data_IF_297655941804
#
_entry.id   IF_297655941804
#
_cell.length_a   1.000
_cell.length_b   1.000
_cell.length_c   1.000
_cell.angle_alpha   90.00
_cell.angle_beta   90.00
_cell.angle_gamma   90.00
#
_symmetry.space_group_name_H-M   'P 1'
#
loop_
_entity.id
_entity.type
_entity.pdbx_description
1 polymer ?
#
# COMPACT_ATOMS: atom_id res chain seq x y z
N UNK A 1 0.22 -3.33 -19.79
CA UNK A 1 -0.86 -2.05 -19.04
C UNK A 1 -0.25 -1.00 -19.20
N UNK A 2 -1.13 0.34 -19.60
CA UNK A 2 0.10 1.56 -19.95
C UNK A 2 -0.86 2.28 -18.69
N UNK A 3 -0.05 3.08 -18.22
CA UNK A 3 0.06 4.15 -16.63
C UNK A 3 -1.15 4.87 -16.97
N UNK A 4 -2.16 5.23 -16.12
CA UNK A 4 -3.14 6.43 -16.58
C UNK A 4 -2.30 7.13 -15.98
N UNK A 5 -1.46 7.19 -15.47
CA UNK A 5 -0.24 8.81 -15.50
C UNK A 5 0.36 8.99 -16.90
N UNK A 6 -0.26 10.21 -17.25
CA UNK A 6 0.79 11.06 -18.65
C UNK A 6 2.54 10.66 -17.80
N UNK A 7 2.07 12.37 -16.96
CA UNK A 7 3.43 12.87 -16.73
C UNK A 7 3.85 12.55 -15.20
N UNK A 8 4.74 12.79 -14.77
CA UNK A 8 5.02 12.73 -12.91
C UNK A 8 5.79 13.80 -12.54
N UNK A 9 5.40 14.69 -11.90
CA UNK A 9 5.92 15.72 -11.37
C UNK A 9 6.54 15.88 -9.83
N UNK A 10 7.21 16.22 -9.76
CA UNK A 10 8.07 16.19 -7.63
C UNK A 10 8.17 17.41 -7.14
N UNK A 11 7.74 18.21 -6.42
CA UNK A 11 8.40 19.41 -5.72
C UNK A 11 8.46 18.82 -4.32
N UNK A 12 9.78 19.45 -4.22
CA UNK A 12 10.56 18.71 -2.74
C UNK A 12 11.22 20.07 -1.75
N UNK A 13 11.04 20.00 -0.72
CA UNK A 13 11.43 21.06 0.39
C UNK A 13 12.25 20.58 1.38
N UNK A 14 13.80 21.07 1.62
CA UNK A 14 14.58 20.61 2.70
C UNK A 14 15.38 21.44 3.40
N UNK A 15 15.10 21.73 4.68
CA UNK A 15 15.26 22.88 5.50
C UNK A 15 16.14 22.21 6.34
N UNK A 16 17.58 22.66 6.55
CA UNK A 16 18.72 22.48 7.45
C UNK A 16 18.60 24.16 8.47
N UNK A 17 19.26 24.95 7.97
CA UNK A 17 19.83 26.24 8.37
C UNK A 17 18.53 26.77 8.25
N UNK A 18 18.04 28.13 9.56
CA UNK A 18 17.05 28.38 10.06
C UNK A 18 17.90 30.04 10.29
N UNK A 19 17.55 31.04 9.29
CA UNK A 19 18.15 32.58 9.82
C UNK A 19 17.91 32.81 11.62
N UNK A 20 17.14 32.44 11.67
CA UNK A 20 16.66 32.41 13.37
C UNK A 20 17.57 31.24 14.38
N UNK A 21 18.74 31.17 15.61
CA UNK A 21 19.38 30.56 16.02
C UNK A 21 18.32 29.60 17.16
N UNK A 22 16.99 30.34 17.51
CA UNK A 22 15.66 29.60 18.55
C UNK A 22 15.63 28.27 17.61
N UNK A 23 15.47 28.20 16.59
CA UNK A 23 15.03 26.91 15.86
C UNK A 23 15.85 25.59 15.93
N UNK A 24 16.60 25.88 15.76
CA UNK A 24 18.60 24.83 15.96
C UNK A 24 18.16 24.46 14.53
N UNK A 25 19.43 23.62 14.39
CA UNK A 25 19.65 23.38 12.66
C UNK A 25 19.33 22.09 12.39
N UNK A 26 18.65 21.48 11.71
CA UNK A 26 18.79 20.11 11.55
C UNK A 26 19.68 19.55 10.39
N UNK A 27 19.82 18.19 10.10
CA UNK A 27 21.44 17.78 9.93
C UNK A 27 21.18 17.52 8.11
N UNK A 28 20.32 16.36 7.69
CA UNK A 28 19.76 15.39 7.29
C UNK A 28 18.69 15.81 6.35
N UNK A 29 17.86 16.91 6.34
CA UNK A 29 16.89 17.52 5.51
C UNK A 29 16.96 17.94 3.74
N UNK A 30 18.61 18.68 3.76
CA UNK A 30 19.19 19.36 2.40
C UNK A 30 19.64 17.28 1.32
N UNK A 31 19.74 16.43 2.41
CA UNK A 31 19.81 15.36 2.01
C UNK A 31 19.18 14.46 1.88
N UNK A 32 18.32 14.60 2.09
CA UNK A 32 16.77 13.63 2.25
C UNK A 32 15.60 14.44 0.47
N UNK A 33 16.35 15.77 0.57
CA UNK A 33 15.18 16.30 -1.05
C UNK A 33 16.52 15.61 -1.70
N UNK A 34 18.08 15.67 -1.57
CA UNK A 34 18.87 15.84 -3.06
C UNK A 34 18.40 14.24 -3.38
N UNK A 35 18.56 13.02 -2.43
CA UNK A 35 18.38 11.88 -2.89
C UNK A 35 17.53 11.34 -2.85
N UNK A 36 16.06 11.76 -2.61
CA UNK A 36 14.84 11.33 -3.29
C UNK A 36 14.66 11.81 -4.70
N UNK A 37 14.68 13.13 -4.80
CA UNK A 37 15.20 14.01 -6.11
C UNK A 37 15.64 13.18 -7.16
N UNK A 38 16.90 12.86 -6.51
CA UNK A 38 17.92 12.09 -7.52
C UNK A 38 16.92 9.93 -8.09
N UNK A 39 16.45 9.52 -7.03
CA UNK A 39 15.51 8.62 -7.26
C UNK A 39 14.23 9.02 -8.24
N UNK A 40 13.59 10.06 -7.84
CA UNK A 40 12.84 10.49 -8.85
C UNK A 40 13.19 10.69 -9.93
N UNK A 41 13.49 11.41 -10.23
CA UNK A 41 14.41 11.48 -11.76
C UNK A 41 15.06 10.87 -12.39
N UNK A 42 15.93 9.90 -11.98
CA UNK A 42 17.00 8.87 -12.41
C UNK A 42 16.33 7.41 -12.50
N UNK A 43 15.54 7.08 -11.59
CA UNK A 43 15.13 5.57 -11.39
C UNK A 43 13.83 5.54 -11.53
N UNK A 44 13.00 6.31 -11.37
CA UNK A 44 11.18 6.32 -11.43
C UNK A 44 10.44 7.23 -12.49
N UNK A 45 11.18 8.09 -13.41
CA UNK A 45 11.01 8.42 -14.57
C UNK A 45 9.90 9.81 -14.04
N UNK A 46 10.38 10.36 -13.34
CA UNK A 46 9.67 11.98 -12.99
C UNK A 46 9.69 12.35 -13.76
N UNK A 47 9.25 13.12 -14.75
CA UNK A 47 9.91 14.02 -15.93
C UNK A 47 10.28 15.45 -15.47
N UNK A 48 9.66 16.04 -14.24
CA UNK A 48 10.23 17.62 -13.71
C UNK A 48 10.56 16.95 -11.91
N UNK A 49 11.15 17.09 -11.84
CA UNK A 49 11.81 16.90 -9.88
C UNK A 49 11.97 18.78 -9.72
N UNK A 50 11.60 19.76 -8.82
CA UNK A 50 12.17 20.93 -8.92
C UNK A 50 12.20 20.98 -7.14
N UNK A 51 13.62 21.21 -6.80
CA UNK A 51 13.86 21.20 -5.04
C UNK A 51 14.42 22.38 -4.94
N UNK A 52 13.65 23.09 -3.72
CA UNK A 52 14.27 24.09 -2.68
C UNK A 52 14.48 23.37 -1.89
N UNK A 53 16.52 24.26 -1.43
CA UNK A 53 16.47 23.51 -0.15
C UNK A 53 18.18 24.41 0.00
N UNK A 54 18.95 24.69 1.31
CA UNK A 54 19.41 25.44 2.07
C UNK A 54 20.79 25.70 0.58
N UNK A 55 21.29 27.22 1.24
CA UNK A 55 21.88 27.30 0.01
C UNK A 55 22.09 27.08 -1.81
N UNK A 56 20.80 27.36 -2.07
CA UNK A 56 20.25 26.90 -3.67
C UNK A 56 21.33 27.50 -4.97
N UNK A 57 22.03 26.84 -5.94
CA UNK A 57 22.64 27.94 -7.07
C UNK A 57 21.94 28.79 -7.60
N UNK A 58 20.62 29.08 -7.38
CA UNK A 58 19.84 30.11 -7.69
C UNK A 58 19.03 30.85 -6.67
N UNK A 59 19.43 32.50 -6.29
CA UNK A 59 18.82 32.44 -4.83
C UNK A 59 17.15 32.78 -4.99
N UNK A 60 16.74 32.49 -6.12
CA UNK A 60 14.87 32.54 -5.77
C UNK A 60 14.56 30.87 -5.05
N UNK A 61 15.26 29.75 -5.05
CA UNK A 61 14.93 28.33 -4.51
C UNK A 61 15.33 28.31 -3.33
N UNK A 62 15.80 29.67 -2.72
CA UNK A 62 16.20 29.51 -1.20
C UNK A 62 14.61 29.36 -0.37
N UNK A 63 14.56 28.43 0.49
CA UNK A 63 13.67 28.16 1.41
C UNK A 63 12.88 28.75 1.87
N UNK A 64 12.21 30.41 1.11
CA UNK A 64 11.52 31.05 2.08
C UNK A 64 10.45 30.73 1.60
N UNK A 65 9.18 31.31 2.88
CA UNK A 65 7.88 31.27 2.55
C UNK A 65 7.21 31.37 0.64
N UNK A 66 7.74 32.48 0.70
CA UNK A 66 7.28 33.64 -0.49
C UNK A 66 7.92 32.76 -1.69
N UNK A 67 9.39 31.96 -1.65
CA UNK A 67 9.67 31.29 -2.57
C UNK A 67 8.79 30.35 -2.47
N UNK A 68 8.97 29.18 -1.67
CA UNK A 68 8.24 27.81 -1.76
C UNK A 68 6.58 28.03 -2.25
N UNK A 69 6.48 28.52 -1.64
CA UNK A 69 4.58 29.43 -2.00
C UNK A 69 4.73 29.50 -3.48
N UNK A 70 5.26 30.34 -4.35
CA UNK A 70 5.72 30.72 -5.57
C UNK A 70 5.75 29.24 -6.70
N UNK A 71 6.46 28.99 -5.89
CA UNK A 71 7.28 27.83 -6.91
C UNK A 71 6.29 26.17 -6.78
N UNK A 72 5.73 26.22 -6.05
CA UNK A 72 4.54 25.32 -6.03
C UNK A 72 3.75 25.15 -6.56
N UNK A 73 3.27 27.01 -6.27
CA UNK A 73 2.04 27.44 -7.58
C UNK A 73 2.05 27.39 -8.70
N UNK A 74 3.70 27.70 -9.40
CA UNK A 74 4.27 27.10 -10.52
C UNK A 74 3.85 25.88 -10.98
N UNK A 75 4.24 25.14 -10.23
CA UNK A 75 4.25 23.96 -10.68
C UNK A 75 2.37 23.45 -10.87
N UNK A 76 1.98 23.51 -10.05
CA UNK A 76 0.48 23.37 -9.86
C UNK A 76 -0.55 23.92 -10.71
N UNK A 77 -0.17 25.08 -11.43
CA UNK A 77 -0.57 25.36 -12.70
C UNK A 77 0.02 24.88 -14.01
N UNK A 78 1.16 24.08 -14.21
CA UNK A 78 1.88 23.82 -15.36
C UNK A 78 0.99 21.73 -14.97
N UNK A 79 0.32 21.48 -14.31
CA UNK A 79 0.44 20.22 -13.81
C UNK A 79 -1.03 19.72 -15.00
N UNK A 80 -0.75 18.72 -15.81
CA UNK A 80 -2.50 18.98 -16.68
C UNK A 80 -3.29 17.71 -15.46
N UNK A 81 -4.59 17.36 -16.45
CA UNK A 81 -5.22 16.76 -15.92
C UNK A 81 -5.09 14.65 -15.95
N UNK A 82 -4.10 14.50 -16.39
CA UNK A 82 -3.55 13.39 -16.69
C UNK A 82 -2.17 13.09 -15.68
N UNK A 83 -1.93 14.28 -15.33
CA UNK A 83 -0.89 14.35 -14.39
C UNK A 83 -0.23 13.26 -12.92
N UNK A 84 0.46 12.91 -12.02
CA UNK A 84 0.97 12.92 -10.78
C UNK A 84 1.48 14.22 -10.10
N UNK A 85 1.15 14.87 -9.49
CA UNK A 85 2.00 15.79 -8.66
C UNK A 85 1.85 15.36 -6.98
N UNK A 86 3.42 14.71 -6.65
CA UNK A 86 4.14 14.53 -5.86
C UNK A 86 5.02 16.01 -5.06
N UNK A 87 4.45 15.98 -3.52
CA UNK A 87 5.37 17.01 -3.02
C UNK A 87 5.67 16.65 -1.34
N UNK A 88 6.73 17.04 -1.06
CA UNK A 88 7.79 16.60 0.00
C UNK A 88 7.98 17.79 0.43
N UNK A 89 8.24 17.41 2.11
CA UNK A 89 8.92 18.40 2.76
C UNK A 89 9.51 17.60 4.23
N UNK A 90 10.59 18.41 4.04
CA UNK A 90 11.59 17.65 5.57
C UNK A 90 12.19 19.09 5.49
N UNK A 91 11.76 19.38 7.00
CA UNK A 91 11.76 20.31 8.32
C UNK A 91 11.34 20.49 9.20
N UNK A 92 11.75 21.82 9.96
CA UNK A 92 10.51 21.58 11.52
C UNK A 92 9.39 21.73 11.08
N UNK A 93 8.58 21.07 11.84
CA UNK A 93 6.85 22.14 12.13
C UNK A 93 6.83 22.30 13.32
N UNK A 94 5.76 23.33 13.62
CA UNK A 94 5.24 23.71 14.46
C UNK A 94 3.94 23.99 14.57
N UNK A 95 3.21 24.11 15.54
CA UNK A 95 1.47 24.94 15.63
C UNK A 95 1.50 26.27 15.93
N UNK A 96 0.61 27.26 15.56
CA UNK A 96 0.52 28.24 15.18
C UNK A 96 -1.11 28.43 14.95
N UNK A 97 -1.29 29.40 16.23
CA UNK A 97 -2.52 29.27 15.86
C UNK A 97 -3.64 28.04 15.76
N UNK A 98 -3.27 26.99 16.84
CA UNK A 98 -3.68 25.54 16.70
C UNK A 98 -3.83 25.02 15.10
N UNK A 99 -2.48 25.39 14.02
CA UNK A 99 -2.77 25.14 12.83
C UNK A 99 -1.24 23.98 12.95
N UNK A 100 -1.04 22.80 12.18
CA UNK A 100 0.43 22.65 11.59
C UNK A 100 0.81 23.17 10.44
N UNK A 101 1.95 23.70 10.75
CA UNK A 101 2.92 24.70 10.23
C UNK A 101 4.44 24.27 10.03
N UNK A 102 4.53 24.04 8.85
CA UNK A 102 5.94 24.16 8.01
C UNK A 102 6.86 25.45 8.07
N UNK A 103 7.88 24.92 9.01
CA UNK A 103 9.00 26.22 9.02
C UNK A 103 9.83 26.23 8.18
N UNK A 104 9.98 27.96 7.47
CA UNK A 104 10.83 28.19 6.52
C UNK A 104 11.96 28.77 7.05
N UNK A 105 12.98 29.22 6.42
CA UNK A 105 14.33 29.40 6.38
C UNK A 105 14.60 30.90 7.19
N UNK A 106 13.51 32.00 6.73
CA UNK A 106 13.86 33.04 7.40
C UNK A 106 13.03 33.27 8.66
N UNK A 107 12.29 32.31 9.19
CA UNK A 107 11.42 32.70 10.42
C UNK A 107 12.10 32.77 11.65
N UNK A 108 11.14 33.80 12.29
CA UNK A 108 11.30 33.95 13.54
C UNK A 108 10.64 34.02 14.99
N UNK A 109 11.37 33.94 15.37
CA UNK A 109 10.84 33.01 17.28
C UNK A 109 10.01 33.88 17.67
N UNK A 110 10.16 35.34 17.48
CA UNK A 110 9.17 36.29 18.07
C UNK A 110 8.03 36.36 16.98
N UNK A 111 7.92 36.36 16.19
CA UNK A 111 6.51 36.44 14.90
C UNK A 111 6.52 35.08 14.09
N UNK A 112 6.28 33.99 14.52
CA UNK A 112 6.44 33.19 13.24
C UNK A 112 5.52 32.98 12.24
N UNK A 113 4.53 33.57 12.80
CA UNK A 113 3.01 33.03 12.05
C UNK A 113 3.21 34.12 10.58
N UNK A 114 4.28 34.90 10.13
CA UNK A 114 4.54 35.40 9.15
C UNK A 114 5.58 34.82 7.71
N UNK A 115 6.13 33.85 8.65
CA UNK A 115 7.24 33.16 7.72
C UNK A 115 7.05 31.72 7.79
N UNK A 116 5.80 31.16 8.67
CA UNK A 116 5.32 29.70 8.63
C UNK A 116 4.79 29.40 7.27
N UNK A 117 4.56 27.86 6.75
CA UNK A 117 3.69 27.34 5.83
C UNK A 117 2.91 26.43 6.40
N UNK A 118 1.36 27.09 6.82
CA UNK A 118 0.44 26.43 7.47
C UNK A 118 0.31 25.01 5.89
N UNK A 119 0.28 23.83 6.44
CA UNK A 119 -0.20 22.14 6.01
C UNK A 119 -1.54 22.80 4.62
N UNK A 120 -2.47 23.36 5.58
CA UNK A 120 -3.50 23.31 4.57
C UNK A 120 -3.32 24.60 3.71
N UNK A 121 -2.41 25.44 3.85
CA UNK A 121 -2.07 26.07 2.62
C UNK A 121 -1.70 25.43 1.61
N UNK A 122 -0.92 24.68 1.98
CA UNK A 122 -0.18 23.44 0.92
C UNK A 122 -1.07 22.48 0.23
N UNK A 123 -1.90 22.11 0.93
CA UNK A 123 -2.85 21.05 0.70
C UNK A 123 -4.15 21.60 -0.37
N UNK A 124 -4.67 23.11 -0.12
CA UNK A 124 -5.39 24.12 -1.11
C UNK A 124 -4.57 24.39 -2.69
N UNK A 125 -3.51 24.44 -2.23
CA UNK A 125 -2.68 24.63 -3.51
C UNK A 125 -2.46 23.73 -4.40
N UNK A 126 -2.05 22.32 -3.77
CA UNK A 126 -1.70 21.58 -4.69
C UNK A 126 -3.64 20.63 -4.72
N UNK A 127 -4.36 20.68 -4.11
CA UNK A 127 -5.75 20.48 -4.51
C UNK A 127 -6.88 21.45 -5.84
N UNK A 128 -6.11 22.91 -5.77
CA UNK A 128 -6.80 23.57 -7.10
C UNK A 128 -5.35 23.36 -8.10
N UNK A 129 -4.52 22.42 -8.12
CA UNK A 129 -3.80 21.82 -9.54
C UNK A 129 -4.80 20.88 -10.45
N UNK A 130 -4.47 20.83 -11.55
CA UNK A 130 -4.88 20.41 -12.20
C UNK A 130 -4.87 18.76 -12.36
N UNK A 131 -3.56 18.22 -11.48
CA UNK A 131 -3.05 16.87 -11.57
C UNK A 131 -4.20 16.27 -11.02
N UNK A 132 -4.43 14.47 -11.95
CA UNK A 132 -4.99 13.79 -11.83
C UNK A 132 -5.03 13.03 -10.27
N UNK A 133 -3.82 12.67 -9.84
CA UNK A 133 -2.96 12.20 -8.43
C UNK A 133 -1.94 13.21 -7.44
N UNK A 134 -2.65 13.46 -6.63
CA UNK A 134 -1.62 14.55 -5.65
C UNK A 134 -1.37 13.97 -4.06
N UNK A 135 -0.13 13.80 -4.04
CA UNK A 135 0.28 13.11 -2.96
C UNK A 135 1.40 14.25 -2.09
N UNK A 136 0.83 14.14 -1.55
CA UNK A 136 1.80 15.03 0.21
C UNK A 136 2.67 14.01 1.25
N UNK A 137 3.88 14.41 1.34
CA UNK A 137 4.66 13.95 1.90
C UNK A 137 5.68 14.69 3.05
N UNK A 138 5.03 14.41 4.36
CA UNK A 138 5.82 15.09 5.47
C UNK A 138 6.86 14.93 6.43
N UNK A 139 7.77 15.10 6.48
CA UNK A 139 9.01 14.41 7.23
C UNK A 139 9.22 16.23 7.89
N UNK A 140 8.31 16.31 8.73
CA UNK A 140 8.31 17.28 9.70
C UNK A 140 7.70 17.14 11.03
N UNK A 141 8.24 17.37 12.00
CA UNK A 141 7.42 17.20 13.51
C UNK A 141 5.97 18.27 13.96
N UNK A 142 4.89 17.50 13.53
CA UNK A 142 4.14 18.20 13.83
C UNK A 142 3.80 18.13 15.56
N UNK A 143 3.17 19.53 16.01
CA UNK A 143 2.36 19.42 17.24
C UNK A 143 1.15 19.79 16.97
N UNK A 144 -0.14 18.69 17.60
CA UNK A 144 -1.35 18.43 18.55
C UNK A 144 -2.82 18.57 17.52
N UNK A 145 -2.59 18.36 15.89
CA UNK A 145 -3.81 18.23 15.57
C UNK A 145 -4.28 16.54 15.08
N UNK A 146 -5.22 16.38 15.40
CA UNK A 146 -5.45 15.02 14.89
C UNK A 146 -5.86 15.20 12.96
N UNK A 147 -5.74 14.36 12.63
CA UNK A 147 -5.43 14.80 11.27
C UNK A 147 -6.60 13.81 10.95
N UNK A 148 -7.62 13.95 10.69
CA UNK A 148 -9.01 13.14 10.65
C UNK A 148 -9.04 11.86 10.00
N UNK A 149 -9.31 10.81 11.25
CA UNK A 149 -9.77 9.46 10.84
C UNK A 149 -11.06 9.85 10.00
N UNK A 150 -11.41 10.19 8.70
CA UNK A 150 -12.64 9.89 8.26
C UNK A 150 -12.40 8.03 7.24
N UNK A 151 -12.88 7.24 7.79
CA UNK A 151 -13.04 5.52 7.75
C UNK A 151 -13.69 5.55 6.64
N UNK A 152 -13.32 4.94 5.34
CA UNK A 152 -13.70 4.79 4.13
C UNK A 152 -14.96 4.18 4.33
N UNK A 153 -16.27 4.53 3.73
CA UNK A 153 -17.41 4.20 3.11
C UNK A 153 -17.32 2.65 3.04
N UNK A 154 -17.96 2.00 3.95
CA UNK A 154 -17.81 0.51 3.99
C UNK A 154 -18.97 -0.31 2.10
N UNK A 155 -19.73 0.54 1.80
CA UNK A 155 -20.42 0.24 0.69
C UNK A 155 -19.57 0.62 -0.61
N UNK A 156 -18.30 1.19 -0.67
CA UNK A 156 -17.48 1.83 -2.29
C UNK A 156 -16.16 1.25 -2.32
N UNK A 157 -16.10 -0.28 -2.34
CA UNK A 157 -15.22 -0.61 -2.64
C UNK A 157 -15.37 -1.75 -3.50
N UNK A 158 -15.51 -1.32 -4.92
CA UNK A 158 -15.41 -1.90 -5.73
C UNK A 158 -15.31 -1.17 -7.42
N UNK A 159 -13.98 -1.11 -7.65
CA UNK A 159 -13.04 -1.10 -9.21
C UNK A 159 -12.10 -0.47 -9.21
N UNK A 160 -10.91 -1.51 -9.32
CA UNK A 160 -9.97 -1.09 -10.17
C UNK A 160 -8.41 -0.27 -9.84
N UNK A 161 -7.30 -0.51 -9.73
CA UNK A 161 -6.18 0.19 -9.75
C UNK A 161 -5.81 1.06 -11.35
N UNK A 162 -6.86 1.34 -12.19
CA UNK A 162 -6.59 1.83 -13.66
C UNK A 162 -7.60 2.83 -13.48
N UNK A 163 -8.00 4.22 -12.78
CA UNK A 163 -9.12 4.64 -12.44
C UNK A 163 -8.92 6.32 -11.18
N UNK A 164 -7.01 5.70 -10.85
CA UNK A 164 -6.67 6.62 -9.62
C UNK A 164 -6.89 7.77 -10.01
N UNK A 165 -7.37 8.50 -9.03
CA UNK A 165 -7.71 9.94 -8.53
C UNK A 165 -7.71 10.64 -7.28
N UNK A 166 -7.02 11.39 -6.69
CA UNK A 166 -7.12 11.21 -5.47
C UNK A 166 -6.04 12.34 -4.73
N UNK A 167 -5.94 12.83 -3.50
CA UNK A 167 -5.27 12.68 -2.67
C UNK A 167 -4.28 12.06 -1.29
N UNK A 168 -3.16 12.12 -1.09
CA UNK A 168 -2.78 11.47 -0.56
C UNK A 168 -1.87 12.06 0.54
N UNK A 169 -2.03 11.85 2.03
CA UNK A 169 -1.06 12.53 3.01
C UNK A 169 0.12 11.41 3.39
N UNK A 170 0.56 11.24 3.98
CA UNK A 170 1.31 10.15 4.80
C UNK A 170 2.50 11.08 5.52
N UNK A 171 2.30 11.38 6.83
CA UNK A 171 3.44 12.25 7.37
C UNK A 171 3.93 11.61 8.85
N UNK A 172 5.60 11.59 9.10
CA UNK A 172 6.15 11.50 10.14
C UNK A 172 5.68 11.28 11.26
N UNK A 173 5.48 12.17 12.08
CA UNK A 173 5.27 12.45 13.54
C UNK A 173 3.74 13.03 13.81
N UNK A 174 3.50 12.24 15.44
CA UNK A 174 2.63 13.45 15.49
C UNK A 174 2.80 13.84 17.05
N UNK A 175 2.15 15.15 17.17
CA UNK A 175 2.09 16.11 18.33
C UNK A 175 3.19 16.40 19.36
N UNK A 176 3.93 15.11 19.54
CA UNK A 176 4.78 15.32 20.82
C UNK A 176 6.41 15.03 20.59
N UNK A 177 6.76 14.30 19.84
CA UNK A 177 7.87 13.25 19.30
C UNK A 177 8.97 13.95 18.59
N UNK A 178 10.38 13.95 18.76
CA UNK A 178 11.50 14.80 17.69
C UNK A 178 11.48 13.88 16.84
N UNK A 179 11.71 14.43 15.73
CA UNK A 179 12.12 14.00 14.33
C UNK A 179 13.74 13.36 14.69
N UNK A 180 13.59 12.01 14.44
CA UNK A 180 15.27 11.34 14.69
C UNK A 180 15.69 10.39 13.34
N UNK A 181 16.99 10.43 13.39
CA UNK A 181 18.08 10.18 12.35
C UNK A 181 18.04 8.73 12.06
N UNK A 182 18.64 8.26 10.61
CA UNK A 182 19.66 6.81 10.86
C UNK A 182 19.66 6.77 9.10
N UNK A 183 20.80 6.56 9.36
CA UNK A 183 22.07 6.19 8.28
C UNK A 183 22.19 7.47 7.40
N UNK A 184 22.33 8.34 7.82
CA UNK A 184 22.28 10.06 7.48
C UNK A 184 21.06 10.81 6.34
N UNK A 185 19.91 10.15 7.11
CA UNK A 185 18.37 10.66 7.01
C UNK A 185 17.65 10.83 7.79
N UNK A 186 16.43 11.81 7.65
CA UNK A 186 15.45 11.25 8.68
C UNK A 186 14.99 10.29 8.83
N UNK A 187 14.32 9.47 9.78
CA UNK A 187 13.99 8.31 9.74
C UNK A 187 13.09 7.67 8.91
N UNK A 188 11.49 8.90 8.78
CA UNK A 188 10.82 8.29 7.90
C UNK A 188 11.40 8.73 6.35
N UNK A 189 12.35 9.77 5.81
CA UNK A 189 12.42 9.51 4.62
C UNK A 189 13.57 8.60 4.29
N UNK A 190 14.17 8.27 5.16
CA UNK A 190 14.96 6.48 4.87
C UNK A 190 13.78 5.33 4.50
N UNK A 191 13.36 5.35 5.12
CA UNK A 191 11.80 4.55 4.87
C UNK A 191 11.30 4.47 3.83
N UNK A 192 10.99 5.96 3.44
CA UNK A 192 10.21 6.22 1.79
C UNK A 192 10.81 6.02 0.64
N UNK A 193 12.82 6.05 1.25
CA UNK A 193 13.43 5.73 -0.31
C UNK A 193 13.62 4.68 -0.45
N UNK A 194 13.66 3.87 0.81
CA UNK A 194 13.53 2.08 0.75
C UNK A 194 12.11 1.40 0.18
N UNK A 195 11.26 2.09 0.19
CA UNK A 195 9.83 2.01 -0.31
C UNK A 195 9.82 1.92 -1.81
N UNK A 196 10.13 3.46 -2.12
CA UNK A 196 10.63 3.80 -3.63
C UNK A 196 11.77 3.45 -4.36
N UNK A 197 12.33 2.66 -3.89
CA UNK A 197 13.13 1.52 -4.02
C UNK A 197 12.89 0.32 -4.49
N UNK A 198 11.58 0.10 -4.17
CA UNK A 198 10.89 -0.76 -4.70
C UNK A 198 10.79 -1.64 -3.63
N UNK A 199 11.58 -2.06 -2.23
CA UNK A 199 11.47 -2.59 -1.05
C UNK A 199 9.87 -2.82 -0.57
N UNK A 200 8.98 -1.72 -1.07
CA UNK A 200 7.64 -1.60 -0.73
C UNK A 200 6.78 -2.48 -2.00
N UNK A 201 7.50 -3.28 -2.67
CA UNK A 201 6.48 -3.74 -3.90
C UNK A 201 5.68 -4.77 -3.25
N UNK A 202 4.56 -4.55 -3.10
CA UNK A 202 3.69 -6.19 -2.94
C UNK A 202 3.63 -5.88 -1.03
N UNK A 203 4.25 -4.92 -0.06
CA UNK A 203 4.25 -4.87 1.13
C UNK A 203 2.69 -4.90 1.60
N UNK A 204 2.49 -5.20 2.43
CA UNK A 204 3.22 -5.99 3.88
C UNK A 204 3.22 -7.75 3.62
N UNK A 205 2.65 -8.06 2.53
CA UNK A 205 2.93 -9.15 2.02
C UNK A 205 4.10 -9.70 1.86
N UNK A 206 4.37 -9.10 0.73
CA UNK A 206 5.54 -9.32 -0.05
C UNK A 206 5.95 -10.85 -1.10
N UNK A 207 4.23 -11.00 -1.12
CA UNK A 207 4.39 -12.54 -1.81
C UNK A 207 5.25 -12.73 -3.25
N UNK A 208 4.58 -11.79 -3.79
CA UNK A 208 4.87 -11.44 -5.43
C UNK A 208 5.32 -10.25 -5.54
N UNK A 209 6.61 -9.41 -6.37
CA UNK A 209 6.81 -8.50 -6.49
C UNK A 209 5.29 -8.30 -7.94
N UNK A 210 4.79 -6.71 -7.53
CA UNK A 210 3.83 -6.08 -8.69
C UNK A 210 4.45 -5.90 -9.60
N UNK A 211 5.37 -5.54 -9.63
CA UNK A 211 6.34 -4.51 -10.46
C UNK A 211 6.37 -3.05 -10.46
N UNK A 212 5.31 -2.66 -9.69
CA UNK A 212 5.22 -1.49 -8.90
C UNK A 212 4.84 -0.94 -7.42
N UNK A 213 5.02 0.07 -7.24
CA UNK A 213 4.74 0.75 -5.80
C UNK A 213 3.68 1.66 -5.69
N UNK A 214 2.71 1.51 -4.87
CA UNK A 214 1.67 2.58 -4.34
C UNK A 214 1.52 3.06 -3.11
N UNK A 215 0.94 4.44 -3.53
CA UNK A 215 0.70 4.98 -2.02
C UNK A 215 0.59 4.17 -0.97
N UNK A 216 -0.63 3.00 -0.89
CA UNK A 216 -0.67 2.10 0.22
C UNK A 216 0.31 1.29 0.44
N UNK A 217 1.02 0.95 -0.76
CA UNK A 217 2.02 0.28 -0.32
C UNK A 217 3.58 1.14 0.73
N UNK A 218 3.77 2.27 -0.13
CA UNK A 218 4.57 3.04 0.81
C UNK A 218 4.39 3.27 2.18
N UNK A 219 2.60 3.81 2.28
CA UNK A 219 1.89 3.59 3.59
C UNK A 219 3.26 2.69 4.91
N UNK A 220 2.13 1.02 3.80
CA UNK A 220 2.28 0.08 4.86
C UNK A 220 3.55 0.04 5.31
N UNK A 221 4.32 0.36 4.51
CA UNK A 221 5.86 -0.04 4.73
C UNK A 221 6.53 1.12 5.10
N UNK A 222 6.31 2.21 5.63
CA UNK A 222 7.08 3.48 6.08
C UNK A 222 6.33 3.07 7.78
N UNK A 223 5.11 3.06 7.89
CA UNK A 223 4.28 2.74 8.90
C UNK A 223 5.11 1.44 10.07
N UNK A 224 5.51 0.50 9.59
CA UNK A 224 5.69 -0.52 9.61
C UNK A 224 6.89 -0.91 10.14
N UNK A 225 7.86 -0.47 9.47
CA UNK A 225 9.33 -0.10 9.85
C UNK A 225 9.65 0.97 10.70
N UNK A 226 8.87 2.18 10.73
CA UNK A 226 9.36 3.43 11.71
C UNK A 226 8.82 2.34 12.97
N UNK A 227 7.54 1.92 12.89
CA UNK A 227 6.96 0.88 14.37
C UNK A 227 8.25 -0.07 14.62
N UNK A 228 8.85 -0.95 14.23
CA UNK A 228 9.85 -1.21 14.50
C UNK A 228 11.03 -1.11 15.00
N UNK A 229 11.58 0.01 14.14
CA UNK A 229 12.48 0.74 14.57
C UNK A 229 12.02 1.50 15.94
N UNK A 230 10.88 2.08 16.38
CA UNK A 230 10.64 2.94 17.92
C UNK A 230 10.96 1.58 19.16
N UNK A 231 10.29 0.26 18.52
CA UNK A 231 10.92 -0.49 19.21
C UNK A 231 12.05 -0.99 19.86
N UNK A 232 13.09 -0.78 18.66
CA UNK A 232 14.06 -1.44 18.28
C UNK A 232 15.25 -0.08 19.22
N UNK A 233 14.94 1.10 19.18
CA UNK A 233 15.92 2.40 19.79
C UNK A 233 14.89 2.96 21.28
N UNK A 234 13.78 2.54 21.46
CA UNK A 234 12.52 2.97 22.45
C UNK A 234 12.69 4.21 22.46
N UNK A 235 12.82 5.00 21.01
CA UNK A 235 12.43 5.81 20.59
C UNK A 235 10.87 5.98 19.95
N UNK A 236 10.50 6.74 20.04
CA UNK A 236 8.68 7.10 19.72
C UNK A 236 8.51 8.07 18.35
N UNK A 237 8.23 7.68 17.11
CA UNK A 237 7.91 8.49 16.12
C UNK A 237 6.86 7.28 15.32
N UNK A 238 5.09 8.24 15.35
CA UNK A 238 4.29 7.75 15.03
C UNK A 238 3.67 8.32 14.19
N UNK A 239 4.18 8.01 12.82
CA UNK A 239 3.76 8.42 11.09
C UNK A 239 2.11 8.15 11.58
N UNK A 240 1.26 9.32 10.19
CA UNK A 240 0.10 9.19 10.31
C UNK A 240 -0.11 9.21 8.56
N UNK A 241 -1.37 8.74 8.03
CA UNK A 241 -1.39 8.75 6.77
C UNK A 241 -3.25 9.07 6.39
N UNK A 242 -3.32 9.69 5.57
CA UNK A 242 -4.47 10.19 5.22
C UNK A 242 -5.33 9.88 3.61
N UNK A 243 -5.75 9.14 2.96
CA UNK A 243 -6.26 9.13 1.70
C UNK A 243 -7.46 9.26 1.26
N UNK A 244 -7.79 9.81 -0.05
CA UNK A 244 -8.93 9.95 -0.39
C UNK A 244 -8.98 10.36 -1.84
N UNK A 245 -10.34 9.13 -2.10
CA UNK A 245 -10.29 9.03 -3.77
C UNK A 245 -10.63 7.83 -4.00
N UNK A 246 -10.53 7.45 -5.40
CA UNK A 246 -10.58 5.85 -5.56
C UNK A 246 -9.38 5.27 -6.33
N UNK A 247 -9.53 3.75 -6.63
CA UNK A 247 -7.87 3.09 -6.51
C UNK A 247 -6.86 3.78 -5.13
N UNK A 248 -5.74 3.45 -5.82
CA UNK A 248 -4.47 3.56 -5.56
C UNK A 248 -3.38 4.13 -6.51
N UNK A 249 -2.73 5.10 -6.10
CA UNK A 249 -2.05 5.64 -6.49
C UNK A 249 -0.26 5.48 -6.90
N UNK A 250 -0.23 4.85 -8.21
CA UNK A 250 1.20 4.18 -8.23
C UNK A 250 2.14 5.58 -8.43
N UNK A 251 3.15 5.05 -7.70
CA UNK A 251 4.03 6.45 -7.66
C UNK A 251 5.39 5.55 -8.18
N UNK A 252 5.76 4.28 -8.40
CA UNK A 252 6.69 4.10 -8.84
C UNK A 252 6.38 2.18 -9.72
N UNK A 253 7.35 2.34 -11.14
CA UNK A 253 7.42 1.26 -11.82
C UNK A 253 9.13 0.35 -11.36
N UNK A 254 8.75 -0.57 -11.41
CA UNK A 254 9.84 -1.84 -12.10
C UNK A 254 9.29 -3.09 -12.55
N UNK A 255 9.28 -2.80 -13.84
CA UNK A 255 9.03 -4.23 -14.80
C UNK A 255 9.70 -4.85 -15.09
N UNK A 256 11.48 -5.15 -14.67
CA UNK A 256 12.16 -5.79 -14.53
C UNK A 256 12.25 -6.49 -13.80
N UNK A 257 11.66 -6.35 -12.32
CA UNK A 257 11.38 -7.00 -11.13
C UNK A 257 10.59 -7.95 -11.37
N UNK A 258 9.18 -7.77 -12.46
CA UNK A 258 8.25 -8.94 -12.24
C UNK A 258 8.62 -10.13 -12.21
N UNK A 259 8.43 -10.87 -11.16
CA UNK A 259 8.44 -12.24 -11.36
C UNK A 259 6.82 -12.80 -11.46
N UNK A 260 7.31 -13.31 -12.92
CA UNK A 260 5.89 -13.99 -13.75
C UNK A 260 5.44 -15.30 -12.61
N UNK A 261 4.54 -15.61 -12.45
CA UNK A 261 4.02 -16.91 -11.95
C UNK A 261 4.17 -17.62 -13.42
N UNK A 262 4.95 -18.46 -12.90
CA UNK A 262 5.15 -19.91 -14.04
C UNK A 262 4.30 -19.92 -14.98
N UNK A 263 4.53 -19.81 -16.70
CA UNK A 263 3.73 -19.33 -17.52
C UNK A 263 3.30 -20.90 -17.76
N UNK A 264 2.10 -21.39 -18.69
CA UNK A 264 2.07 -22.91 -18.82
C UNK A 264 3.07 -23.16 -19.79
N UNK A 265 3.43 -24.56 -18.90
CA UNK A 265 4.32 -25.73 -19.83
C UNK A 265 3.31 -26.31 -20.68
N UNK A 266 2.78 -25.56 -21.89
CA UNK A 266 2.13 -26.48 -22.94
C UNK A 266 3.29 -27.32 -23.18
N UNK A 267 3.89 -27.71 -23.06
CA UNK A 267 3.90 -29.47 -23.93
C UNK A 267 3.68 -30.63 -23.74
N UNK A 268 2.51 -30.81 -23.61
CA UNK A 268 2.09 -32.42 -23.93
C UNK A 268 2.25 -32.62 -24.90
N UNK A 269 2.78 -34.12 -24.90
CA UNK A 269 3.33 -34.65 -25.65
C UNK A 269 2.64 -35.11 -26.69
N UNK A 270 3.02 -35.15 -27.87
CA UNK A 270 2.13 -35.22 -29.44
C UNK A 270 2.64 -36.99 -29.00
N UNK A 271 2.16 -38.19 -28.44
CA UNK A 271 1.61 -39.27 -29.19
C UNK A 271 0.63 -39.94 -28.51
N UNK A 272 -0.20 -40.88 -29.79
CA UNK A 272 -1.37 -41.66 -30.06
C UNK A 272 -2.61 -41.18 -30.19
N UNK A 273 -2.97 -41.67 -31.03
CA UNK A 273 -4.64 -42.49 -31.63
C UNK A 273 -5.25 -41.71 -32.53
N UNK A 274 -4.88 -41.81 -33.63
CA UNK A 274 -6.39 -41.76 -34.82
C UNK A 274 -7.03 -43.03 -34.45
N UNK A 275 -8.98 -42.44 -34.60
CA UNK A 275 -10.02 -42.61 -34.85
C UNK A 275 -11.03 -41.91 -35.16
N UNK A 276 -11.34 -41.97 -36.30
CA UNK A 276 -12.39 -41.58 -37.41
C UNK A 276 -13.84 -42.19 -36.18
N UNK A 277 -15.08 -41.78 -36.11
CA UNK A 277 -15.84 -40.79 -37.60
C UNK A 277 -17.13 -40.63 -36.38
N UNK A 278 -18.14 -39.76 -37.21
CA UNK A 278 -18.71 -38.71 -37.49
C UNK A 278 -20.03 -39.85 -36.65
N UNK A 279 -21.02 -39.15 -36.07
CA UNK A 279 -22.35 -39.64 -36.25
C UNK A 279 -23.26 -37.94 -35.45
N UNK A 280 -24.27 -37.92 -35.76
CA UNK A 280 -25.33 -36.84 -35.88
C UNK A 280 -26.39 -37.41 -34.98
N UNK A 281 -26.57 -36.84 -33.42
CA UNK A 281 -27.90 -37.11 -33.45
C UNK A 281 -28.49 -35.79 -32.74
N UNK A 282 -29.69 -34.95 -32.86
CA UNK A 282 -30.30 -34.20 -31.89
C UNK A 282 -31.57 -34.54 -32.22
N UNK A 283 -33.05 -33.79 -31.66
CA UNK A 283 -33.34 -33.61 -30.50
C UNK A 283 -34.26 -34.01 -29.23
N UNK A 284 -34.47 -33.52 -28.31
CA UNK A 284 -36.16 -33.61 -28.02
C UNK A 284 -36.07 -32.45 -26.53
N UNK A 285 -36.79 -32.08 -26.49
CA UNK A 285 -37.42 -31.00 -25.50
C UNK A 285 -38.73 -31.88 -24.82
N UNK A 286 -39.05 -31.59 -23.42
CA UNK A 286 -39.84 -31.86 -23.23
C UNK A 286 -40.31 -30.87 -21.77
N UNK A 287 -41.73 -30.12 -21.60
CA UNK A 287 -42.18 -29.45 -20.87
C UNK A 287 -43.46 -30.08 -19.49
N UNK A 288 -43.45 -29.88 -18.74
CA UNK A 288 -44.66 -29.65 -17.86
C UNK A 288 -43.91 -29.39 -16.48
N UNK A 289 -44.31 -29.43 -15.64
CA UNK A 289 -45.38 -28.10 -15.32
C UNK A 289 -45.82 -27.70 -12.83
N UNK A 290 -46.17 -26.87 -13.09
CA UNK A 290 -46.20 -26.11 -11.55
C UNK A 290 -47.28 -26.60 -10.80
N UNK A 291 -47.29 -26.40 -9.43
CA UNK A 291 -46.90 -25.16 -8.63
C UNK A 291 -46.38 -25.63 -6.69
N UNK A 292 -45.68 -24.61 -6.10
CA UNK A 292 -45.88 -24.89 -4.79
C UNK A 292 -44.79 -25.16 -4.08
N UNK A 293 -44.25 -24.02 -3.14
CA UNK A 293 -43.86 -23.73 -2.20
C UNK A 293 -42.12 -23.24 -2.32
N UNK A 294 -41.92 -22.00 -2.29
CA UNK A 294 -40.35 -21.33 -2.55
C UNK A 294 -40.20 -21.43 -1.06
N UNK A 295 -39.24 -22.53 -0.92
CA UNK A 295 -38.30 -22.08 0.05
C UNK A 295 -37.52 -22.11 -0.32
N UNK A 296 -36.84 -20.60 -0.43
CA UNK A 296 -35.37 -20.26 -0.55
C UNK A 296 -34.30 -20.72 0.03
N UNK A 297 -34.13 -22.03 -1.02
CA UNK A 297 -33.10 -22.69 -0.70
C UNK A 297 -31.65 -21.68 -1.42
N UNK A 298 -31.08 -21.29 -0.42
CA UNK A 298 -29.76 -20.57 -0.32
C UNK A 298 -28.93 -21.03 -0.79
N UNK A 299 -28.75 -20.98 -2.56
CA UNK A 299 -27.34 -21.65 -2.85
C UNK A 299 -26.03 -21.25 -2.44
N UNK A 300 -25.91 -21.81 -1.19
CA UNK A 300 -24.73 -22.13 0.01
C UNK A 300 -23.87 -22.23 -1.29
N UNK A 301 -22.76 -21.14 -1.38
CA UNK A 301 -21.59 -21.03 -2.16
C UNK A 301 -20.65 -20.87 -0.68
N UNK A 302 -19.16 -21.70 -1.14
CA UNK A 302 -18.26 -21.04 0.35
C UNK A 302 -18.08 -19.61 -0.17
N UNK A 303 -18.15 -18.68 0.63
CA UNK A 303 -17.64 -17.65 0.85
C UNK A 303 -16.71 -17.04 0.00
N UNK A 304 -16.51 -16.20 -0.90
CA UNK A 304 -15.69 -15.23 -1.52
C UNK A 304 -14.87 -14.51 -0.41
N UNK A 305 -15.08 -14.15 0.49
CA UNK A 305 -14.37 -13.70 1.51
C UNK A 305 -14.92 -13.66 2.82
N UNK A 306 -14.12 -14.69 3.81
CA UNK A 306 -14.42 -14.76 4.95
C UNK A 306 -14.43 -13.46 5.95
N UNK A 307 -15.88 -13.53 6.92
CA UNK A 307 -15.70 -12.72 7.69
C UNK A 307 -14.35 -12.85 9.17
N UNK A 308 -14.50 -12.00 9.60
CA UNK A 308 -13.30 -12.60 11.01
C UNK A 308 -13.52 -13.66 11.86
N UNK A 309 -14.67 -13.89 12.18
CA UNK A 309 -15.43 -15.01 12.74
C UNK A 309 -15.42 -16.47 12.02
N UNK A 310 -15.54 -16.61 10.45
CA UNK A 310 -14.98 -17.51 9.59
C UNK A 310 -13.75 -17.64 9.30
N UNK A 311 -12.97 -16.95 9.55
CA UNK A 311 -11.72 -17.07 9.11
C UNK A 311 -10.82 -17.74 10.64
N UNK A 312 -11.33 -17.21 11.52
CA UNK A 312 -11.07 -17.85 12.59
C UNK A 312 -11.44 -19.64 13.03
N UNK A 313 -12.45 -19.31 12.59
CA UNK A 313 -13.33 -20.89 12.74
C UNK A 313 -12.32 -22.05 11.87
N UNK A 314 -11.32 -21.37 10.41
CA UNK A 314 -11.01 -22.33 9.74
C UNK A 314 -9.89 -22.72 9.89
N UNK A 315 -9.20 -21.33 10.63
CA UNK A 315 -8.21 -21.37 11.34
C UNK A 315 -8.15 -22.25 12.61
N UNK A 316 -8.66 -22.49 13.10
CA UNK A 316 -8.88 -23.63 14.21
C UNK A 316 -9.00 -24.60 13.66
N UNK A 317 -10.02 -24.91 12.99
CA UNK A 317 -10.39 -26.58 12.44
C UNK A 317 -9.19 -26.35 11.70
N UNK A 318 -8.14 -26.30 11.05
CA UNK A 318 -6.91 -26.86 10.51
C UNK A 318 -6.30 -27.07 11.44
N UNK A 319 -5.70 -25.96 12.52
CA UNK A 319 -4.87 -26.69 14.04
C UNK A 319 -5.48 -27.74 14.09
N UNK A 320 -6.39 -27.93 14.26
CA UNK A 320 -6.99 -29.51 14.92
C UNK A 320 -6.99 -30.54 14.09
N UNK A 321 -6.64 -30.30 13.13
CA UNK A 321 -6.56 -31.21 11.71
C UNK A 321 -5.17 -31.77 11.36
N UNK A 322 -4.32 -31.02 11.32
CA UNK A 322 -3.15 -31.10 11.11
C UNK A 322 -2.67 -30.71 12.49
N UNK A 323 -1.27 -31.87 13.16
CA UNK A 323 -0.51 -30.62 14.33
C UNK A 323 0.45 -30.72 14.06
N UNK A 324 1.26 -30.57 12.89
CA UNK A 324 2.40 -30.18 12.32
C UNK A 324 2.37 -29.69 10.73
N UNK A 325 3.44 -28.28 10.56
CA UNK A 325 4.02 -28.48 9.34
C UNK A 325 3.77 -29.37 8.29
N UNK A 326 4.62 -30.96 8.32
CA UNK A 326 4.56 -31.33 7.24
C UNK A 326 2.88 -31.92 7.15
N UNK A 327 2.51 -32.59 7.85
CA UNK A 327 0.89 -32.95 7.59
C UNK A 327 0.05 -31.73 6.81
N UNK A 328 0.16 -30.80 7.69
CA UNK A 328 -0.56 -29.29 7.02
C UNK A 328 0.14 -29.37 5.08
N UNK A 329 1.60 -29.43 5.49
CA UNK A 329 2.40 -28.85 3.98
C UNK A 329 1.76 -29.79 2.64
N UNK A 330 1.87 -31.69 3.60
CA UNK A 330 1.03 -32.75 2.68
C UNK A 330 0.00 -32.23 2.22
N UNK A 331 -0.59 -31.81 2.95
CA UNK A 331 -2.43 -31.32 2.42
C UNK A 331 -2.29 -30.42 1.35
N UNK A 332 -1.47 -28.97 1.73
CA UNK A 332 -1.20 -28.15 1.01
C UNK A 332 -1.03 -28.07 -1.07
N UNK A 333 -0.01 -28.75 -0.24
CA UNK A 333 0.56 -29.43 -1.90
C UNK A 333 -0.15 -30.62 -2.66
N UNK A 334 -0.96 -31.26 -2.03
CA UNK A 334 -1.55 -32.19 -2.75
C UNK A 334 -3.54 -31.04 -3.10
N UNK A 335 -3.62 -30.68 -2.45
CA UNK A 335 -5.29 -30.01 -2.66
C UNK A 335 -5.18 -28.59 -3.44
N UNK A 336 -4.23 -27.57 -3.00
CA UNK A 336 -3.41 -26.28 -3.29
C UNK A 336 -2.78 -26.31 -4.69
N UNK A 337 -1.78 -27.66 -4.65
CA UNK A 337 -0.72 -27.53 -5.75
C UNK A 337 0.09 -26.23 -5.42
N UNK A 338 0.34 -26.06 -4.19
CA UNK A 338 1.49 -25.07 -4.05
C UNK A 338 2.78 -25.97 -2.51
N UNK A 339 3.65 -25.58 -2.08
CA UNK A 339 4.86 -26.39 -1.52
C UNK A 339 3.90 -25.33 0.03
N UNK A 340 4.27 -25.71 1.49
CA UNK A 340 3.85 -25.07 2.61
C UNK A 340 4.57 -24.17 2.51
N UNK A 341 5.96 -24.39 1.95
CA UNK A 341 7.27 -23.33 2.22
C UNK A 341 7.21 -22.30 1.25
N UNK A 342 6.03 -22.41 0.29
CA UNK A 342 5.92 -21.04 -0.87
C UNK A 342 4.48 -20.37 -0.01
N UNK A 343 3.86 -20.88 0.72
CA UNK A 343 2.97 -19.81 1.35
C UNK A 343 3.37 -19.45 2.78
N UNK A 344 4.39 -19.86 3.65
CA UNK A 344 4.46 -19.89 5.01
C UNK A 344 6.10 -19.03 5.39
N UNK A 345 6.41 -18.69 4.10
CA UNK A 345 8.18 -18.60 4.06
C UNK A 345 8.51 -16.93 5.46
N UNK A 346 7.51 -16.12 5.81
CA UNK A 346 7.70 -15.34 7.08
C UNK A 346 7.21 -16.24 8.17
N UNK A 347 6.54 -17.12 8.29
CA UNK A 347 5.73 -17.87 9.50
C UNK A 347 6.91 -18.18 10.80
N UNK A 348 6.66 -17.19 11.89
CA UNK A 348 7.70 -17.99 12.58
C UNK A 348 7.34 -18.75 13.83
N UNK A 349 6.15 -19.60 13.43
CA UNK A 349 5.59 -20.20 14.46
C UNK A 349 4.19 -20.87 13.72
N UNK A 350 3.92 -22.31 13.96
CA UNK A 350 3.21 -22.82 13.59
C UNK A 350 1.38 -22.42 13.34
N UNK A 351 1.10 -21.91 14.18
CA UNK A 351 -0.19 -21.28 14.27
C UNK A 351 0.42 -20.29 13.16
N UNK A 352 0.60 -19.02 13.22
CA UNK A 352 1.35 -18.33 12.03
C UNK A 352 1.36 -18.83 10.34
N UNK A 353 1.95 -19.98 10.63
CA UNK A 353 2.24 -21.22 9.10
C UNK A 353 0.54 -21.63 8.53
N UNK A 354 -0.55 -22.06 10.29
CA UNK A 354 -1.60 -22.06 9.19
C UNK A 354 -2.60 -21.03 8.88
N UNK A 355 -2.39 -19.87 9.92
CA UNK A 355 -3.33 -18.51 9.31
C UNK A 355 -2.77 -17.67 7.80
N UNK A 356 -1.52 -17.65 7.58
CA UNK A 356 -1.15 -17.81 6.28
C UNK A 356 -1.71 -18.66 5.44
N UNK A 357 -2.08 -19.96 5.57
CA UNK A 357 -2.30 -21.11 4.30
C UNK A 357 -4.00 -20.48 4.31
N UNK A 358 -4.66 -20.12 5.39
CA UNK A 358 -6.21 -19.50 5.08
C UNK A 358 -6.38 -18.31 4.47
N UNK A 359 -5.32 -17.46 4.50
CA UNK A 359 -4.89 -16.25 3.97
C UNK A 359 -4.69 -16.19 2.77
N UNK A 360 -3.87 -16.95 2.78
CA UNK A 360 -3.50 -17.44 0.43
C UNK A 360 -4.71 -18.18 0.26
N UNK A 361 -5.15 -18.79 0.74
CA UNK A 361 -6.29 -19.85 0.14
C UNK A 361 -7.85 -18.89 0.09
N UNK A 362 -8.10 -17.49 0.77
CA UNK A 362 -8.75 -16.54 0.84
C UNK A 362 -8.43 -15.64 -0.55
N UNK A 363 -7.35 -14.59 -0.65
CA UNK A 363 -7.05 -14.02 -1.65
C UNK A 363 -6.53 -14.76 -3.56
N UNK A 364 -6.44 -16.09 -3.52
CA UNK A 364 -6.75 -16.84 -4.62
C UNK A 364 -7.94 -17.64 -4.72
N UNK A 365 -8.69 -17.37 -3.78
CA UNK A 365 -10.25 -17.85 -4.49
C UNK A 365 -10.41 -19.36 -4.42
N UNK A 366 -9.34 -20.19 -3.09
CA UNK A 366 -8.78 -21.49 -3.13
C UNK A 366 -9.59 -22.07 -1.56
N UNK A 367 -10.63 -20.82 -1.44
CA UNK A 367 -11.03 -21.75 -0.03
C UNK A 367 -11.87 -22.67 0.14
N UNK A 368 -12.82 -22.99 -1.36
CA UNK A 368 -13.11 -24.19 -1.29
C UNK A 368 -12.31 -25.29 -1.41
N UNK A 369 -10.95 -25.19 -2.28
CA UNK A 369 -10.22 -26.27 -2.18
C UNK A 369 -9.50 -26.41 -1.40
N UNK A 370 -9.20 -25.50 -0.04
CA UNK A 370 -8.20 -25.82 1.08
C UNK A 370 -9.15 -26.31 1.88
N UNK A 371 -10.97 -26.38 2.41
CA UNK A 371 -11.70 -27.12 3.07
C UNK A 371 -11.69 -28.74 2.25
N UNK A 372 -12.03 -28.73 1.24
CA UNK A 372 -12.83 -29.87 0.76
C UNK A 372 -10.85 -31.30 1.00
N UNK A 373 -9.97 -30.14 0.71
CA UNK A 373 -8.40 -30.90 0.74
C UNK A 373 -8.28 -31.53 2.56
N UNK A 374 -8.28 -30.43 2.94
CA UNK A 374 -8.67 -30.43 4.47
C UNK A 374 -9.50 -31.77 4.98
N UNK A 375 -10.83 -31.73 4.26
CA UNK A 375 -12.19 -32.78 4.56
C UNK A 375 -11.41 -34.17 4.15
N UNK A 376 -10.45 -34.24 3.19
CA UNK A 376 -10.29 -35.59 2.37
C UNK A 376 -9.42 -36.07 3.45
N UNK A 377 -8.44 -35.59 3.98
CA UNK A 377 -6.98 -35.84 4.61
C UNK A 377 -7.75 -36.08 5.83
N UNK A 378 -8.57 -35.47 6.64
CA UNK A 378 -9.13 -35.43 7.96
C UNK A 378 -10.77 -35.55 8.07
N UNK A 379 -11.50 -36.78 7.40
CA UNK A 379 -12.78 -37.29 7.35
C UNK A 379 -13.67 -36.96 8.52
N UNK A 380 -13.31 -37.47 9.78
CA UNK A 380 -13.98 -37.20 11.17
C UNK A 380 -13.36 -36.17 11.94
N UNK A 381 -12.76 -35.35 11.29
CA UNK A 381 -12.56 -33.67 12.16
C UNK A 381 -14.24 -32.76 12.49
N UNK A 382 -14.56 -32.86 13.36
CA UNK A 382 -15.95 -32.38 13.32
C UNK A 382 -16.15 -31.09 13.27
N UNK A 383 -14.82 -29.94 13.45
CA UNK A 383 -14.85 -28.37 13.04
C UNK A 383 -14.73 -28.01 11.55
N UNK A 384 -13.77 -29.04 10.67
CA UNK A 384 -13.80 -28.96 9.28
C UNK A 384 -15.17 -29.12 9.27
N UNK A 385 -15.88 -30.65 9.30
CA UNK A 385 -17.58 -30.96 9.29
C UNK A 385 -18.47 -29.83 9.52
N UNK A 386 -18.06 -29.13 10.53
CA UNK A 386 -19.09 -27.82 10.76
C UNK A 386 -18.85 -26.93 9.94
N UNK A 387 -18.03 -26.56 9.68
CA UNK A 387 -17.52 -25.48 8.29
C UNK A 387 -17.75 -25.89 7.22
N UNK A 388 -17.75 -26.64 7.20
CA UNK A 388 -17.93 -27.33 5.28
C UNK A 388 -19.68 -27.12 5.13
N UNK A 389 -19.84 -27.72 6.45
CA UNK A 389 -21.45 -27.54 6.34
C UNK A 389 -22.19 -26.00 6.47
N UNK A 390 -21.58 -25.13 7.15
CA UNK A 390 -22.34 -24.11 7.33
C UNK A 390 -22.08 -23.15 5.81
N UNK A 391 -20.70 -23.87 5.09
CA UNK A 391 -20.63 -23.20 3.98
C UNK A 391 -21.64 -24.10 2.64
N UNK A 392 -22.23 -25.05 3.34
CA UNK A 392 -22.92 -25.75 2.07
C UNK A 392 -22.53 -26.62 1.35
N UNK A 393 -21.36 -27.28 1.42
CA UNK A 393 -20.06 -28.33 1.10
C UNK A 393 -20.88 -29.44 1.54
N UNK A 394 -20.93 -30.71 0.67
CA UNK A 394 -21.33 -31.97 1.33
C UNK A 394 -20.60 -32.53 2.22
#
# INVERSE_FOLDING_TARGET
MTDPIKNRWAFLVGINEYDDPGYGELEFCVDDVKTLGQLLSTDLGFEKVVSIYDNPPVPRYKPTRSAVKTELQLICDLVGPDDLLLVHFACHGIQVDNQPCLVTSEVRSYNPKDDVLPVAEVETLMRGSGARCKVLLLDACHTGVDMGRDLADPEFIRHVYEQAEGFALIAASTAQQKAYEIAGHGVFTHYLLNALSGKADGYPEQIYRKGFVSVQDVQAYVLNNIKRWNQGTGQVQTPTARTEGFGDIVLAYYPEQIQTPLAEMSSVDKTVGTLTARERVQPQLSLSSTPGGRKQQSKLVVPAELSVEEWGALVKALQSAFLDKESLGSMVRRALKIRLEEISQSASTYPKTVESVVDWAQAYGKLQELIEGALKRNPSNPRLKTLAKSWGLP
#
